data_IF_467294670166
#
_entry.id   IF_467294670166
#
_cell.length_a   1.000
_cell.length_b   1.000
_cell.length_c   1.000
_cell.angle_alpha   90.00
_cell.angle_beta   90.00
_cell.angle_gamma   90.00
#
_symmetry.space_group_name_H-M   'P 1'
#
loop_
_entity.id
_entity.type
_entity.pdbx_description
1 polymer ?
#
# COMPACT_ATOMS: atom_id res chain seq x y z
N UNK A 1 -4.76 -4.89 12.51
CA UNK A 1 -4.20 -4.01 11.46
C UNK A 1 -4.84 -4.57 10.19
N UNK A 2 -5.49 -4.40 9.33
CA UNK A 2 -5.32 -5.11 8.10
C UNK A 2 -5.62 -4.36 6.92
N UNK A 3 -4.38 -4.80 5.95
CA UNK A 3 -4.05 -4.65 4.63
C UNK A 3 -4.26 -5.28 3.70
N UNK A 4 -4.97 -3.87 2.53
CA UNK A 4 -6.32 -4.58 1.39
C UNK A 4 -5.09 -3.61 0.33
N UNK A 5 -5.83 -3.82 -0.81
CA UNK A 5 -5.36 -3.35 -2.38
C UNK A 5 -5.03 -3.97 -3.34
N UNK A 6 -4.67 -3.47 -4.68
CA UNK A 6 -4.12 -4.40 -5.37
C UNK A 6 -2.95 -5.19 -5.65
N UNK A 7 -1.61 -4.17 -5.12
CA UNK A 7 -0.35 -3.74 -4.76
C UNK A 7 0.27 -3.50 -3.87
N UNK A 8 1.25 -4.30 -3.43
CA UNK A 8 1.93 -3.84 -2.27
C UNK A 8 1.71 -4.39 -0.66
N UNK A 9 0.26 -5.58 -0.74
CA UNK A 9 0.02 -5.94 0.30
C UNK A 9 0.89 -6.61 1.57
N UNK A 10 1.63 -7.77 1.04
CA UNK A 10 2.84 -8.68 1.09
C UNK A 10 3.72 -7.89 2.04
N UNK A 11 4.30 -6.82 1.14
CA UNK A 11 5.52 -6.06 1.29
C UNK A 11 4.82 -5.04 2.58
N UNK A 12 3.81 -4.33 2.59
CA UNK A 12 3.43 -3.90 3.67
C UNK A 12 3.05 -4.51 5.02
N UNK A 13 2.50 -5.84 4.84
CA UNK A 13 1.93 -6.21 6.22
C UNK A 13 3.42 -6.63 6.97
N UNK A 14 4.54 -6.73 5.72
CA UNK A 14 6.20 -7.26 6.70
C UNK A 14 6.52 -6.13 7.24
N UNK A 15 6.51 -4.88 6.68
CA UNK A 15 6.81 -3.85 7.36
C UNK A 15 5.82 -3.17 8.54
N UNK A 16 4.77 -3.12 8.81
CA UNK A 16 4.55 -3.47 9.81
C UNK A 16 4.34 -4.45 10.63
N UNK A 17 4.76 -5.81 10.26
CA UNK A 17 5.25 -6.42 11.34
C UNK A 17 6.72 -6.47 12.00
N UNK A 18 7.35 -5.55 11.09
CA UNK A 18 8.86 -5.04 11.78
C UNK A 18 8.48 -4.12 12.62
N UNK A 19 7.42 -3.30 12.22
CA UNK A 19 7.10 -1.81 13.11
C UNK A 19 6.47 -2.40 14.68
N UNK A 20 5.28 -3.43 14.72
CA UNK A 20 5.04 -4.00 15.77
C UNK A 20 5.95 -5.07 16.44
N UNK A 21 6.98 -5.69 15.60
CA UNK A 21 8.09 -6.12 16.52
C UNK A 21 8.93 -5.12 17.33
N UNK A 22 9.46 -3.88 16.95
CA UNK A 22 10.44 -3.21 17.66
C UNK A 22 9.48 -2.38 18.68
N UNK A 23 8.40 -2.08 18.39
CA UNK A 23 7.88 -1.96 19.81
C UNK A 23 6.93 -2.51 20.77
N UNK A 24 7.51 -4.19 20.88
CA UNK A 24 7.63 -4.57 21.50
C UNK A 24 5.89 -5.63 22.09
N UNK A 25 5.23 -5.27 20.62
CA UNK A 25 4.06 -6.26 20.62
C UNK A 25 3.98 -7.49 20.35
N UNK A 26 2.87 -8.07 21.15
CA UNK A 26 2.56 -9.50 21.11
C UNK A 26 1.82 -9.65 19.51
N UNK A 27 2.22 -10.02 18.23
CA UNK A 27 1.09 -10.11 17.38
C UNK A 27 0.99 -11.01 16.74
N UNK A 28 0.49 -11.64 15.77
CA UNK A 28 0.19 -12.80 14.88
C UNK A 28 0.18 -11.80 13.01
N UNK A 29 0.38 -12.75 12.26
CA UNK A 29 0.00 -11.72 11.19
C UNK A 29 -0.12 -13.54 10.10
N UNK A 30 -1.38 -13.42 9.28
CA UNK A 30 -1.49 -14.63 8.48
C UNK A 30 -0.32 -14.52 7.29
N UNK A 31 -0.12 -15.84 6.89
CA UNK A 31 0.95 -16.32 5.79
C UNK A 31 0.86 -15.57 4.79
N UNK A 32 1.87 -15.17 4.03
CA UNK A 32 1.46 -14.81 2.67
C UNK A 32 1.14 -15.78 1.58
N UNK A 33 0.15 -15.08 0.87
CA UNK A 33 -0.64 -15.50 0.10
C UNK A 33 -1.92 -16.39 0.90
N UNK A 34 -2.20 -16.51 2.16
CA UNK A 34 -3.33 -17.07 2.74
C UNK A 34 -4.59 -15.82 2.96
N UNK A 35 -4.31 -15.05 1.94
CA UNK A 35 -5.07 -13.64 1.80
C UNK A 35 -6.76 -13.85 1.76
N UNK A 36 -7.26 -14.67 1.64
CA UNK A 36 -8.88 -15.34 1.25
C UNK A 36 -9.36 -15.69 2.97
N UNK A 37 -10.68 -15.98 3.06
CA UNK A 37 -11.04 -16.10 4.19
C UNK A 37 -11.08 -16.89 5.06
N UNK A 38 -10.82 -18.55 3.88
CA UNK A 38 -9.97 -19.32 4.82
C UNK A 38 -8.87 -19.05 5.59
N UNK A 39 -7.55 -18.54 4.64
CA UNK A 39 -6.27 -18.15 5.13
C UNK A 39 -6.27 -17.07 6.44
N UNK A 40 -7.08 -16.46 6.75
CA UNK A 40 -7.52 -15.74 7.57
C UNK A 40 -7.96 -16.21 8.82
N UNK A 41 -9.11 -17.09 8.23
CA UNK A 41 -9.98 -17.92 9.47
C UNK A 41 -8.48 -19.02 10.16
N UNK A 42 -7.83 -19.60 9.17
CA UNK A 42 -6.92 -20.30 9.83
C UNK A 42 -5.65 -19.74 11.02
N UNK A 43 -5.30 -18.90 10.42
CA UNK A 43 -4.26 -17.48 11.27
C UNK A 43 -5.23 -17.35 12.51
N UNK A 44 -6.52 -16.98 12.57
CA UNK A 44 -7.25 -16.88 13.74
C UNK A 44 -7.02 -17.97 14.76
N UNK A 45 -7.09 -19.28 14.10
CA UNK A 45 -7.63 -20.50 14.95
C UNK A 45 -6.28 -20.90 14.97
N UNK A 46 -5.23 -20.96 14.86
CA UNK A 46 -3.96 -20.94 15.06
C UNK A 46 -3.46 -19.98 16.30
N UNK A 47 -4.01 -19.08 16.13
CA UNK A 47 -3.69 -17.99 17.52
C UNK A 47 -4.25 -17.96 18.61
N UNK A 48 -5.42 -18.54 18.66
CA UNK A 48 -6.21 -18.72 19.76
C UNK A 48 -6.23 -20.00 20.74
N UNK A 49 -6.89 -19.95 21.75
CA UNK A 49 -6.82 -21.01 22.73
C UNK A 49 -7.90 -22.10 22.00
N UNK A 50 -8.28 -23.14 22.66
CA UNK A 50 -9.11 -24.52 22.45
C UNK A 50 -11.12 -23.37 22.47
N UNK A 51 -10.98 -22.69 23.56
CA UNK A 51 -11.63 -21.67 24.00
C UNK A 51 -12.22 -20.45 23.52
N UNK A 52 -11.63 -20.24 22.15
CA UNK A 52 -11.63 -19.05 21.12
C UNK A 52 -10.60 -17.85 21.86
N UNK A 53 -9.86 -17.95 23.07
CA UNK A 53 -9.35 -16.29 23.36
C UNK A 53 -8.11 -16.74 22.31
N UNK A 54 -7.92 -15.21 22.00
CA UNK A 54 -6.34 -15.03 21.12
C UNK A 54 -5.19 -15.24 22.18
N UNK A 55 -4.44 -15.66 21.52
CA UNK A 55 -2.88 -15.68 22.19
C UNK A 55 -1.98 -14.46 22.38
N UNK A 56 -2.20 -13.79 21.26
CA UNK A 56 -2.22 -12.03 20.75
C UNK A 56 -2.78 -10.95 20.76
N UNK A 57 -2.40 -9.91 21.51
CA UNK A 57 -2.82 -8.80 21.30
C UNK A 57 -3.47 -8.62 19.99
N UNK A 58 -2.43 -8.64 19.38
CA UNK A 58 -2.64 -7.78 17.90
C UNK A 58 -2.49 -8.46 16.87
N UNK A 59 -3.00 -7.96 15.80
CA UNK A 59 -3.17 -8.87 14.37
C UNK A 59 -2.81 -8.02 13.07
N UNK A 60 -1.87 -8.20 12.37
CA UNK A 60 -2.02 -7.90 10.99
C UNK A 60 -2.21 -8.65 10.09
N UNK A 61 -3.57 -8.05 9.06
CA UNK A 61 -3.89 -9.25 8.17
C UNK A 61 -3.91 -8.71 6.90
N UNK A 62 -3.46 -9.59 6.21
CA UNK A 62 -3.19 -9.55 4.73
C UNK A 62 -4.35 -9.85 4.17
N UNK A 63 -5.22 -9.52 3.34
CA UNK A 63 -6.55 -9.49 2.85
C UNK A 63 -6.99 -9.07 1.44
N UNK A 64 -7.60 -10.02 0.51
CA UNK A 64 -7.92 -10.09 -0.46
C UNK A 64 -8.89 -8.75 -0.73
N UNK A 65 -9.40 -8.11 -1.54
CA UNK A 65 -9.99 -6.97 -1.79
C UNK A 65 -11.34 -7.34 -1.47
N UNK A 66 -11.82 -8.47 -2.28
CA UNK A 66 -13.51 -8.89 -2.39
C UNK A 66 -13.39 -10.23 -0.92
N UNK A 67 -12.52 -11.18 -0.62
CA UNK A 67 -12.37 -11.46 0.95
C UNK A 67 -12.80 -10.95 2.26
N UNK A 68 -12.66 -9.43 2.06
CA UNK A 68 -12.31 -8.02 3.11
C UNK A 68 -13.71 -8.12 3.18
N UNK A 69 -14.47 -8.00 1.87
CA UNK A 69 -16.07 -7.65 2.46
C UNK A 69 -16.75 -8.94 3.46
N UNK A 70 -16.03 -10.00 3.35
CA UNK A 70 -16.88 -11.23 4.20
C UNK A 70 -15.54 -11.05 5.55
N UNK A 71 -14.52 -10.87 5.50
CA UNK A 71 -13.96 -10.66 6.90
C UNK A 71 -13.93 -10.31 7.86
N UNK A 72 -14.65 -8.71 7.19
CA UNK A 72 -14.90 -7.32 7.86
C UNK A 72 -16.01 -7.48 8.54
N UNK A 73 -16.98 -8.60 8.43
CA UNK A 73 -17.99 -8.46 9.37
C UNK A 73 -18.02 -8.98 10.77
N UNK A 74 -16.30 -9.86 10.56
CA UNK A 74 -16.21 -10.46 12.13
C UNK A 74 -15.15 -10.45 12.26
N UNK A 75 -14.44 -8.79 12.49
CA UNK A 75 -13.29 -8.62 12.85
C UNK A 75 -13.41 -7.17 13.10
N UNK A 76 -12.86 -7.16 14.37
CA UNK A 76 -12.46 -5.97 14.89
C UNK A 76 -11.27 -5.16 14.21
N UNK A 77 -11.13 -3.84 13.86
CA UNK A 77 -10.04 -3.50 12.98
C UNK A 77 -9.77 -2.08 13.90
N UNK A 78 -8.64 -1.40 14.19
CA UNK A 78 -8.51 -0.53 14.36
C UNK A 78 -7.59 0.48 13.17
N UNK A 79 -7.04 0.09 12.75
CA UNK A 79 -6.23 0.70 11.37
C UNK A 79 -6.77 -0.15 10.03
N UNK A 80 -6.74 0.31 8.79
CA UNK A 80 -7.07 -0.45 7.36
C UNK A 80 -5.99 0.34 6.72
N UNK A 81 -5.09 -0.24 6.31
CA UNK A 81 -4.57 0.37 4.76
C UNK A 81 -4.76 -0.15 3.69
N UNK A 82 -5.08 0.76 2.83
CA UNK A 82 -5.51 0.54 1.70
C UNK A 82 -4.50 0.94 0.84
N UNK A 83 -3.63 0.16 0.08
CA UNK A 83 -2.36 0.04 -0.85
C UNK A 83 -2.45 1.11 -1.91
N UNK A 84 -3.05 0.80 -2.79
CA UNK A 84 -3.56 1.04 -4.20
C UNK A 84 -5.17 0.26 -4.77
N UNK A 85 -5.48 0.50 -5.99
CA UNK A 85 -6.23 0.38 -6.78
C UNK A 85 -5.69 0.13 -7.99
N UNK A 86 -5.41 -1.33 -8.70
CA UNK A 86 -5.17 -0.96 -10.38
C UNK A 86 -5.99 -2.24 -10.55
N UNK A 87 -5.84 -2.37 -11.81
CA UNK A 87 -6.10 -3.69 -13.23
C UNK A 87 -5.75 -4.72 -12.67
N UNK A 88 -5.73 -5.92 -12.00
CA UNK A 88 -5.32 -6.82 -11.58
C UNK A 88 -5.19 -8.03 -12.57
N UNK A 89 -6.58 -8.18 -13.67
CA UNK A 89 -6.04 -9.08 -14.58
C UNK A 89 -6.45 -8.39 -15.90
N UNK A 90 -6.54 -8.63 -16.98
CA UNK A 90 -6.60 -8.40 -18.69
C UNK A 90 -8.08 -8.16 -18.72
N UNK A 91 -8.81 -9.36 -18.35
CA UNK A 91 -9.77 -9.70 -19.50
C UNK A 91 -10.98 -9.55 -18.75
N UNK A 92 -11.05 -8.27 -17.30
CA UNK A 92 -12.59 -8.18 -16.42
C UNK A 92 -13.06 -6.54 -16.70
N UNK A 93 -13.77 -6.45 -17.62
CA UNK A 93 -14.07 -4.81 -17.59
C UNK A 93 -15.30 -4.80 -16.44
N UNK A 94 -14.52 -3.38 -16.16
CA UNK A 94 -14.98 -3.34 -14.49
C UNK A 94 -14.82 -3.55 -13.38
N UNK A 95 -13.38 -4.34 -13.25
CA UNK A 95 -12.75 -4.92 -12.30
C UNK A 95 -12.55 -4.07 -10.88
N UNK A 96 -11.60 -2.98 -12.03
CA UNK A 96 -11.22 -1.66 -10.99
C UNK A 96 -12.09 -0.93 -9.73
N UNK A 97 -13.33 -1.06 -10.82
CA UNK A 97 -14.92 -0.41 -9.96
C UNK A 97 -15.32 -1.46 -8.68
N UNK A 98 -15.46 -2.60 -8.99
CA UNK A 98 -15.71 -3.66 -8.61
C UNK A 98 -14.78 -4.29 -7.60
N UNK A 99 -13.40 -3.86 -7.63
CA UNK A 99 -12.93 -3.72 -6.59
C UNK A 99 -12.88 -2.65 -5.38
N UNK A 100 -12.78 -1.23 -5.60
CA UNK A 100 -13.18 0.08 -5.04
C UNK A 100 -14.09 -0.32 -4.17
N UNK A 101 -15.62 -0.69 -5.15
CA UNK A 101 -16.61 -1.39 -4.37
C UNK A 101 -16.52 -2.00 -3.14
N UNK A 102 -15.78 -3.50 -3.16
CA UNK A 102 -15.85 -3.93 -2.59
C UNK A 102 -14.61 -3.49 -0.89
N UNK A 103 -13.86 -2.97 -1.70
CA UNK A 103 -13.27 -2.14 -0.38
C UNK A 103 -13.80 -1.60 0.53
N UNK A 104 -14.46 -0.57 -0.09
CA UNK A 104 -15.28 0.55 0.02
C UNK A 104 -16.62 0.13 1.38
N UNK A 105 -17.32 -0.93 0.74
CA UNK A 105 -18.38 -1.79 1.39
C UNK A 105 -18.01 -2.35 2.49
N UNK A 106 -16.82 -3.10 2.89
CA UNK A 106 -15.90 -3.66 3.97
C UNK A 106 -15.30 -2.84 5.26
N UNK A 107 -15.11 -1.46 4.52
CA UNK A 107 -14.87 -0.43 5.21
C UNK A 107 -15.66 0.08 6.60
N UNK A 108 -17.25 0.33 5.85
CA UNK A 108 -18.03 0.78 6.18
C UNK A 108 -18.91 -0.36 7.39
N UNK A 109 -18.27 -2.00 7.12
CA UNK A 109 -18.31 -2.75 7.96
C UNK A 109 -17.63 -2.11 9.47
N UNK A 110 -16.67 -1.83 9.82
CA UNK A 110 -15.81 -1.15 10.31
C UNK A 110 -14.97 0.20 10.72
N UNK A 111 -16.63 1.09 11.27
CA UNK A 111 -16.60 2.92 10.77
C UNK A 111 -16.03 2.98 11.98
N UNK A 112 -15.12 2.45 13.07
CA UNK A 112 -14.19 3.00 14.05
C UNK A 112 -13.09 2.68 13.74
N UNK A 113 -12.35 2.22 12.52
CA UNK A 113 -10.90 2.02 12.13
C UNK A 113 -10.15 3.27 11.58
N UNK A 114 -9.32 3.49 11.61
CA UNK A 114 -8.64 4.63 10.97
C UNK A 114 -8.22 4.40 9.18
N UNK A 115 -8.85 4.61 8.82
CA UNK A 115 -8.44 4.42 7.22
C UNK A 115 -7.04 5.05 6.61
N UNK A 116 -6.27 4.51 5.94
CA UNK A 116 -5.16 5.08 5.32
C UNK A 116 -5.18 5.03 4.26
N UNK A 117 -5.18 5.90 3.06
CA UNK A 117 -5.44 6.19 1.72
C UNK A 117 -4.04 6.58 1.11
N UNK A 118 -4.08 6.39 -0.06
CA UNK A 118 -2.73 6.60 -0.82
C UNK A 118 -3.75 7.68 -1.56
N UNK A 119 -3.04 9.28 -1.71
CA UNK A 119 -3.84 10.04 -1.87
C UNK A 119 -3.49 10.44 -3.43
N UNK A 120 -2.61 9.96 -4.07
CA UNK A 120 -1.91 9.62 -5.40
C UNK A 120 -2.68 9.03 -6.72
N UNK A 121 -3.77 8.17 -5.95
CA UNK A 121 -4.61 7.34 -6.46
C UNK A 121 -6.14 7.92 -6.23
N UNK A 122 -6.37 8.14 -7.26
CA UNK A 122 -7.79 9.25 -7.38
C UNK A 122 -9.39 8.02 -7.04
N UNK A 123 -8.65 6.77 -7.26
CA UNK A 123 -9.95 5.79 -7.48
C UNK A 123 -10.09 5.72 -5.42
N UNK A 124 -8.77 5.05 -4.96
CA UNK A 124 -8.43 4.87 -3.31
C UNK A 124 -9.17 6.25 -2.51
N UNK A 125 -8.74 7.29 -2.70
CA UNK A 125 -9.16 8.57 -2.55
C UNK A 125 -10.43 9.00 -2.93
N UNK A 126 -10.84 8.59 -3.54
CA UNK A 126 -12.25 8.96 -3.65
C UNK A 126 -13.48 8.18 -2.45
N UNK A 127 -12.78 7.47 -1.89
CA UNK A 127 -13.43 6.66 -0.76
C UNK A 127 -13.68 7.47 0.12
N UNK A 128 -12.36 8.55 0.77
CA UNK A 128 -12.52 9.79 1.50
C UNK A 128 -14.21 10.46 1.55
N UNK A 129 -14.79 10.77 0.22
CA UNK A 129 -16.31 11.56 0.04
C UNK A 129 -17.10 9.97 0.52
N UNK A 130 -17.35 9.28 0.66
CA UNK A 130 -18.26 7.94 0.95
C UNK A 130 -17.97 7.18 2.24
N UNK A 131 -17.00 7.23 2.77
CA UNK A 131 -17.12 6.37 4.16
C UNK A 131 -16.89 7.60 5.71
N UNK A 132 -17.50 7.30 6.62
CA UNK A 132 -17.60 7.83 7.91
C UNK A 132 -16.53 7.93 8.59
N UNK A 133 -15.12 6.89 7.92
CA UNK A 133 -13.72 6.75 8.58
C UNK A 133 -13.19 7.89 9.10
N UNK A 134 -12.28 8.11 10.57
CA UNK A 134 -11.04 8.80 10.11
C UNK A 134 -10.07 8.65 8.44
N UNK A 135 -9.68 9.17 8.30
CA UNK A 135 -8.92 9.30 7.07
C UNK A 135 -7.62 9.89 7.07
N UNK A 136 -6.46 8.78 6.96
CA UNK A 136 -5.24 9.80 7.19
C UNK A 136 -4.59 9.63 5.78
N UNK A 137 -3.96 10.10 4.96
CA UNK A 137 -3.47 10.41 3.69
C UNK A 137 -2.04 9.85 3.57
N UNK A 138 -1.34 9.22 2.87
CA UNK A 138 -0.18 8.96 2.39
C UNK A 138 -0.16 9.36 0.76
N UNK A 139 1.50 9.91 0.38
CA UNK A 139 1.29 9.81 -1.12
C UNK A 139 2.67 10.54 -0.96
N UNK A 140 3.28 10.72 -2.76
CA UNK A 140 4.99 11.64 -2.92
C UNK A 140 4.41 13.07 -4.05
N UNK A 141 4.96 13.62 -3.49
CA UNK A 141 4.61 15.00 -3.79
C UNK A 141 5.85 15.28 -4.98
N UNK A 142 6.35 13.99 -5.51
CA UNK A 142 7.28 14.81 -6.51
C UNK A 142 7.00 13.63 -7.80
N UNK A 143 7.46 13.82 -9.12
CA UNK A 143 7.37 12.46 -9.99
C UNK A 143 8.83 11.81 -9.78
N UNK A 144 9.03 10.37 -9.78
CA UNK A 144 10.31 9.74 -9.61
C UNK A 144 11.43 9.80 -11.01
N UNK A 145 10.49 10.20 -12.06
CA UNK A 145 11.28 10.66 -13.32
C UNK A 145 10.35 11.63 -14.15
N UNK A 146 11.46 12.95 -13.59
CA UNK A 146 10.95 14.38 -14.31
C UNK A 146 10.56 14.17 -15.87
N UNK A 147 11.14 13.17 -16.94
CA UNK A 147 11.21 12.95 -17.93
C UNK A 147 9.57 11.57 -18.19
N UNK A 148 9.57 11.33 -17.49
CA UNK A 148 8.15 10.58 -17.63
C UNK A 148 7.17 10.87 -18.55
N UNK A 149 6.64 10.30 -19.53
CA UNK A 149 5.42 10.59 -20.29
C UNK A 149 4.28 10.00 -19.55
N UNK A 150 2.63 10.35 -19.83
CA UNK A 150 1.87 10.12 -19.13
C UNK A 150 1.85 8.50 -19.58
N UNK A 151 1.28 7.19 -18.58
CA UNK A 151 1.30 6.11 -18.93
C UNK A 151 0.30 6.17 -20.61
N UNK A 152 0.66 4.96 -21.42
CA UNK A 152 -0.11 4.30 -22.68
C UNK A 152 -1.39 4.14 -21.97
N UNK A 153 -1.69 3.10 -21.05
CA UNK A 153 -2.75 2.38 -20.36
C UNK A 153 -2.86 2.94 -18.69
N UNK A 154 -3.90 3.79 -18.65
CA UNK A 154 -4.64 4.25 -17.62
C UNK A 154 -5.79 3.79 -16.79
N UNK A 155 -5.39 2.95 -15.64
CA UNK A 155 -6.69 2.30 -14.40
C UNK A 155 -7.62 3.90 -14.48
N UNK A 156 -6.99 4.85 -14.42
CA UNK A 156 -7.84 6.18 -14.00
C UNK A 156 -7.42 7.08 -14.59
N UNK A 157 -7.77 7.07 -15.87
CA UNK A 157 -8.00 8.24 -16.94
C UNK A 157 -8.84 8.94 -16.37
N UNK A 158 -10.32 8.78 -16.18
CA UNK A 158 -11.80 9.86 -16.05
C UNK A 158 -11.52 9.54 -14.75
N UNK A 159 -12.04 10.83 -14.70
CA UNK A 159 -13.04 11.30 -13.00
C UNK A 159 -13.86 9.82 -12.81
N UNK A 160 -13.93 9.90 -11.77
CA UNK A 160 -14.62 8.92 -10.89
C UNK A 160 -16.05 9.61 -10.72
N UNK A 161 -16.44 10.58 -10.48
CA UNK A 161 -17.09 10.96 -10.45
C UNK A 161 -18.05 11.77 -11.41
N UNK A 162 -17.61 12.67 -12.25
CA UNK A 162 -17.83 13.31 -13.83
C UNK A 162 -17.42 12.53 -14.91
N UNK A 163 -17.27 12.22 -14.63
CA UNK A 163 -16.01 11.13 -16.06
C UNK A 163 -15.49 11.88 -16.98
N UNK A 164 -15.37 13.17 -16.49
CA UNK A 164 -13.96 14.21 -17.61
C UNK A 164 -12.63 13.72 -17.46
N UNK A 165 -11.77 14.25 -18.33
CA UNK A 165 -10.37 13.34 -18.23
C UNK A 165 -9.63 14.11 -17.17
N UNK A 166 -8.93 13.24 -16.19
CA UNK A 166 -8.21 14.45 -15.41
C UNK A 166 -6.95 15.03 -16.12
N UNK A 167 -6.72 15.89 -15.51
CA UNK A 167 -5.42 16.54 -15.70
C UNK A 167 -4.36 15.92 -14.93
N UNK A 168 -2.69 16.13 -15.31
CA UNK A 168 -2.39 15.59 -14.17
C UNK A 168 -0.70 16.71 -13.87
N UNK A 169 -0.40 16.73 -13.11
CA UNK A 169 0.33 18.01 -12.98
C UNK A 169 1.82 17.35 -13.17
N UNK A 170 1.99 15.74 -12.39
CA UNK A 170 2.96 15.13 -12.26
C UNK A 170 2.28 13.37 -12.11
N UNK A 171 2.92 12.70 -12.76
CA UNK A 171 3.07 11.19 -12.79
C UNK A 171 4.21 10.15 -11.85
N UNK A 172 4.02 9.75 -11.17
CA UNK A 172 4.74 8.85 -10.48
C UNK A 172 4.90 6.98 -10.88
N UNK A 173 3.88 6.33 -10.62
CA UNK A 173 3.89 5.34 -12.02
C UNK A 173 2.07 5.09 -12.40
N UNK A 174 2.12 4.25 -13.18
CA UNK A 174 0.78 4.24 -13.97
C UNK A 174 -0.29 5.48 -13.60
N UNK A 175 -1.02 5.26 -13.07
CA UNK A 175 -2.32 6.43 -12.57
C UNK A 175 -2.17 7.49 -11.69
N UNK A 176 -0.96 7.03 -10.54
CA UNK A 176 -1.07 7.45 -9.06
C UNK A 176 0.04 8.97 -9.72
N UNK A 177 -0.25 10.22 -9.28
CA UNK A 177 0.41 11.21 -9.18
C UNK A 177 -0.52 12.47 -8.69
N UNK A 178 -0.21 13.46 -9.31
CA UNK A 178 -0.77 14.79 -9.08
C UNK A 178 -2.20 15.21 -10.04
N UNK A 179 -3.56 14.49 -9.96
CA UNK A 179 -4.73 14.20 -10.39
C UNK A 179 -5.42 15.39 -9.82
N UNK A 180 -5.87 16.00 -10.78
CA UNK A 180 -6.60 16.94 -10.86
C UNK A 180 -8.34 17.21 -11.94
N UNK A 181 -9.26 17.28 -11.63
CA UNK A 181 -10.19 17.00 -12.20
C UNK A 181 -10.73 18.36 -12.50
N UNK A 182 -10.57 18.96 -14.04
CA UNK A 182 -10.79 20.26 -14.62
C UNK A 182 -12.31 21.02 -14.52
N UNK A 183 -13.23 19.73 -14.56
CA UNK A 183 -14.49 19.50 -14.58
C UNK A 183 -15.67 20.01 -13.06
N UNK A 184 -14.99 18.96 -11.97
CA UNK A 184 -15.77 18.73 -11.14
C UNK A 184 -15.25 19.12 -9.65
N UNK A 185 -13.96 19.61 -9.97
CA UNK A 185 -13.26 20.22 -8.97
C UNK A 185 -12.21 18.75 -8.03
N UNK A 186 -12.61 17.93 -8.21
CA UNK A 186 -12.01 16.74 -7.51
C UNK A 186 -11.00 16.60 -7.81
N UNK A 187 -10.07 16.63 -7.41
CA UNK A 187 -8.23 16.22 -6.86
C UNK A 187 -7.74 15.68 -5.59
N UNK A 188 -6.34 15.48 -6.25
CA UNK A 188 -5.48 14.91 -5.08
C UNK A 188 -5.59 16.25 -3.85
N UNK A 189 -5.91 15.48 -2.92
CA UNK A 189 -5.24 16.70 -1.56
C UNK A 189 -3.85 16.76 -1.44
N UNK A 190 -3.51 17.58 -0.24
CA UNK A 190 -2.17 17.23 0.49
C UNK A 190 -2.06 16.13 1.82
N UNK A 191 -1.31 15.26 0.95
CA UNK A 191 -1.02 14.06 2.14
C UNK A 191 -0.83 14.49 3.79
N UNK A 192 -0.87 13.53 4.69
CA UNK A 192 -0.38 13.82 5.75
C UNK A 192 0.92 13.07 5.75
N UNK A 193 0.92 12.09 5.11
CA UNK A 193 2.35 11.39 5.20
C UNK A 193 2.74 11.38 3.75
N UNK A 194 3.91 12.68 3.55
CA UNK A 194 4.19 12.56 1.96
C UNK A 194 5.80 12.72 2.01
N UNK A 195 6.22 12.15 0.91
CA UNK A 195 7.60 11.96 0.32
C UNK A 195 7.74 13.27 -0.33
N UNK A 196 8.40 14.30 -0.29
CA UNK A 196 9.06 15.47 -1.02
C UNK A 196 10.01 15.84 -1.68
N UNK A 197 10.87 15.16 -1.27
CA UNK A 197 11.77 14.30 -2.64
C UNK A 197 12.37 13.66 -2.57
N UNK A 198 12.94 12.69 -3.40
CA UNK A 198 13.80 11.49 -3.31
C UNK A 198 15.34 11.65 -3.56
N UNK A 199 16.15 11.55 -2.98
CA UNK A 199 16.96 12.00 -3.15
C UNK A 199 17.96 10.59 -3.75
N UNK A 200 17.79 9.46 -3.20
CA UNK A 200 18.36 8.45 -4.32
C UNK A 200 17.45 7.54 -4.60
N UNK A 201 17.77 6.74 -5.78
CA UNK A 201 16.79 5.58 -5.86
C UNK A 201 17.78 4.98 -6.47
N UNK A 202 17.68 3.26 -6.06
CA UNK A 202 18.76 2.33 -6.22
C UNK A 202 18.09 0.76 -6.22
N UNK A 203 18.78 0.20 -6.57
CA UNK A 203 18.26 -1.14 -6.97
C UNK A 203 17.99 -2.19 -5.97
N UNK A 204 18.94 -1.65 -4.68
CA UNK A 204 18.23 -2.37 -3.35
C UNK A 204 17.83 -1.40 -2.70
N UNK A 205 17.72 -0.29 -2.56
CA UNK A 205 17.27 0.71 -1.71
C UNK A 205 16.98 2.11 -1.95
N UNK A 206 16.09 3.09 -1.36
CA UNK A 206 15.95 4.71 -2.00
C UNK A 206 16.18 5.13 -0.50
N UNK A 207 16.31 6.19 -0.61
CA UNK A 207 16.54 7.74 0.01
C UNK A 207 15.38 8.60 -0.14
N UNK A 208 14.56 9.10 0.41
CA UNK A 208 13.85 9.88 0.35
C UNK A 208 13.71 10.72 1.62
N UNK A 209 13.05 12.20 1.85
CA UNK A 209 13.04 12.65 2.39
C UNK A 209 11.34 13.18 2.69
N UNK A 210 11.03 12.75 3.71
CA UNK A 210 9.64 12.75 4.07
C UNK A 210 9.09 13.37 5.12
N UNK A 211 7.72 13.98 4.97
CA UNK A 211 7.19 14.65 5.92
C UNK A 211 6.08 13.56 6.51
N UNK A 212 6.28 13.27 8.06
CA UNK A 212 5.58 11.92 8.79
C UNK A 212 4.33 13.25 9.96
N UNK A 213 3.19 13.35 9.13
CA UNK A 213 2.54 14.56 9.77
C UNK A 213 2.78 15.67 10.52
N UNK A 214 3.87 16.28 10.11
CA UNK A 214 4.38 17.10 9.92
C UNK A 214 6.01 17.65 10.53
N UNK A 215 6.42 16.40 10.81
CA UNK A 215 7.89 16.38 10.96
C UNK A 215 8.88 15.90 10.33
N UNK A 216 9.04 16.44 9.52
CA UNK A 216 10.55 16.21 8.67
C UNK A 216 11.43 15.22 8.38
N UNK A 217 11.86 13.87 7.84
CA UNK A 217 13.00 13.16 8.21
C UNK A 217 13.56 12.35 6.74
N UNK A 218 14.59 11.72 7.03
CA UNK A 218 15.09 11.46 6.12
C UNK A 218 15.00 9.88 6.74
N UNK A 219 14.81 9.31 5.32
CA UNK A 219 14.34 7.64 5.99
C UNK A 219 14.98 7.24 4.35
N UNK A 220 16.03 5.94 4.77
CA UNK A 220 16.20 4.71 3.94
C UNK A 220 15.08 3.80 3.92
N UNK A 221 14.49 3.34 2.59
CA UNK A 221 13.85 2.52 2.61
C UNK A 221 14.82 1.46 1.81
N UNK A 222 15.31 0.16 2.86
CA UNK A 222 16.10 -0.86 1.90
C UNK A 222 15.35 -2.15 1.31
N UNK A 223 14.29 -1.26 0.31
CA UNK A 223 13.84 -2.68 -0.68
C UNK A 223 13.63 -1.28 -2.11
N UNK A 224 14.12 -1.74 -3.07
CA UNK A 224 14.55 -1.25 -4.68
C UNK A 224 12.82 -0.87 -5.00
N UNK A 225 12.77 0.22 -6.25
CA UNK A 225 11.60 0.23 -6.97
C UNK A 225 10.63 1.27 -6.46
N UNK A 226 10.35 2.06 -7.29
CA UNK A 226 9.45 3.20 -6.69
C UNK A 226 8.11 2.77 -5.85
N UNK A 227 7.75 1.84 -5.91
CA UNK A 227 6.21 1.35 -5.87
C UNK A 227 6.77 0.93 -3.97
N UNK A 228 7.94 0.31 -3.68
CA UNK A 228 8.38 0.29 -2.27
C UNK A 228 8.51 1.81 -1.56
N UNK A 229 8.57 2.87 -2.07
CA UNK A 229 8.63 4.05 -1.53
C UNK A 229 7.11 4.10 -0.74
N UNK A 230 5.82 4.02 -1.78
CA UNK A 230 4.66 3.87 -1.45
C UNK A 230 4.09 2.94 -0.28
N UNK A 231 4.98 2.10 -0.20
CA UNK A 231 4.67 0.93 0.55
C UNK A 231 5.08 1.40 2.15
N UNK A 232 6.53 1.22 1.96
CA UNK A 232 7.31 2.20 2.98
C UNK A 232 6.08 3.42 3.97
N UNK A 233 6.04 4.87 2.60
CA UNK A 233 5.09 5.90 3.53
C UNK A 233 3.55 5.42 3.78
N UNK A 234 3.10 4.52 3.52
CA UNK A 234 1.71 4.14 3.60
C UNK A 234 1.61 3.35 4.68
N UNK A 235 3.00 2.43 5.43
CA UNK A 235 3.09 1.46 6.75
C UNK A 235 3.79 2.77 7.53
N UNK A 236 4.10 4.06 7.25
CA UNK A 236 4.59 4.89 8.27
C UNK A 236 3.42 5.58 8.72
N UNK A 237 2.35 6.18 7.62
CA UNK A 237 0.90 6.35 8.11
C UNK A 237 -0.32 5.57 9.01
N UNK A 238 -0.01 4.52 8.82
CA UNK A 238 -0.22 3.03 9.54
C UNK A 238 -0.02 2.26 10.67
N UNK A 239 1.35 2.51 10.75
CA UNK A 239 2.05 2.16 12.21
C UNK A 239 1.77 3.35 13.07
N UNK A 240 1.89 4.77 13.05
CA UNK A 240 1.63 5.93 13.38
C UNK A 240 -0.02 6.07 13.93
N UNK A 241 -0.51 5.83 13.09
CA UNK A 241 -2.21 5.76 13.01
C UNK A 241 -2.72 4.80 14.14
N UNK A 242 -1.85 3.54 14.53
CA UNK A 242 -2.20 2.21 15.84
C UNK A 242 -0.94 2.61 17.11
N UNK A 243 -0.97 4.03 16.61
CA UNK A 243 -0.11 4.48 18.15
C UNK A 243 1.24 3.97 18.53
N UNK A 244 2.37 3.72 17.20
CA UNK A 244 3.35 3.02 17.64
C UNK A 244 4.66 4.79 17.08
N UNK A 245 5.69 5.32 18.00
CA UNK A 245 6.03 6.16 17.99
C UNK A 245 6.79 6.48 16.69
N UNK A 246 7.30 7.79 16.39
CA UNK A 246 7.66 8.60 14.75
C UNK A 246 9.22 7.48 15.05
N UNK A 247 9.81 7.42 16.15
CA UNK A 247 11.33 6.62 15.46
C UNK A 247 11.29 5.38 15.77
N UNK A 248 10.68 4.59 15.88
CA UNK A 248 9.98 3.45 16.31
C UNK A 248 9.52 3.42 14.68
N UNK A 249 9.06 3.99 13.98
CA UNK A 249 8.33 4.29 12.63
C UNK A 249 9.51 3.90 11.71
N UNK A 250 10.04 4.54 11.76
CA UNK A 250 11.60 4.98 10.55
C UNK A 250 12.52 3.67 11.42
N UNK A 251 12.98 3.21 12.38
CA UNK A 251 13.43 2.22 12.41
C UNK A 251 13.04 1.13 11.53
N UNK A 252 11.59 0.66 11.90
CA UNK A 252 11.29 -0.43 11.11
C UNK A 252 11.17 -0.30 9.37
N UNK A 253 11.02 0.98 8.70
CA UNK A 253 11.38 1.00 7.46
C UNK A 253 12.74 0.74 7.52
N UNK A 254 13.37 0.97 7.85
CA UNK A 254 15.13 1.41 7.60
C UNK A 254 15.44 -0.11 7.55
N UNK A 255 14.83 -0.99 8.62
CA UNK A 255 15.69 -1.85 9.00
C UNK A 255 14.94 -3.35 8.30
N UNK A 256 13.62 -2.71 7.39
CA UNK A 256 12.89 -3.81 6.50
C UNK A 256 13.87 -4.34 5.38
N UNK A 257 14.31 -5.49 5.16
CA UNK A 257 14.84 -6.33 4.47
C UNK A 257 14.46 -7.19 3.38
N UNK A 258 13.54 -6.65 2.55
CA UNK A 258 12.70 -7.56 1.69
C UNK A 258 11.66 -8.52 1.74
N UNK A 259 10.80 -8.53 1.34
CA UNK A 259 10.10 -9.64 1.24
C UNK A 259 10.38 -10.93 0.50
N UNK A 260 10.25 -12.29 1.06
CA UNK A 260 10.57 -13.36 0.48
C UNK A 260 9.41 -13.47 -1.11
N UNK A 261 10.29 -14.17 -2.20
CA UNK A 261 8.84 -14.12 -3.36
C UNK A 261 9.11 -12.79 -4.35
N UNK A 262 9.78 -11.65 -3.16
CA UNK A 262 9.05 -10.27 -4.46
C UNK A 262 9.95 -9.72 -5.16
N UNK A 263 11.33 -9.68 -4.17
CA UNK A 263 12.17 -8.89 -5.62
C UNK A 263 14.00 -10.32 -4.84
N UNK A 264 14.21 -11.07 -5.19
CA UNK A 264 15.27 -11.44 -4.71
C UNK A 264 16.34 -11.56 -5.20
N UNK A 265 17.67 -11.76 -4.88
CA UNK A 265 18.78 -11.87 -5.50
C UNK A 265 19.73 -12.88 -4.78
N UNK A 266 19.79 -13.78 -6.13
CA UNK A 266 20.84 -15.14 -5.22
C UNK A 266 21.97 -15.27 -6.71
N UNK A 267 22.95 -16.28 -6.24
CA UNK A 267 23.95 -16.31 -7.41
C UNK A 267 23.97 -17.88 -7.61
N UNK A 268 23.77 -17.88 -8.92
CA UNK A 268 24.29 -19.33 -9.80
C UNK A 268 25.43 -19.20 -10.62
N UNK A 269 26.27 -19.79 -10.08
CA UNK A 269 27.46 -19.50 -10.13
C UNK A 269 28.32 -18.28 -10.15
N UNK A 270 28.86 -17.67 -11.40
CA UNK A 270 29.27 -16.72 -11.48
C UNK A 270 28.06 -15.57 -11.76
N UNK A 271 26.98 -15.92 -12.19
CA UNK A 271 25.60 -15.22 -12.48
C UNK A 271 25.22 -14.77 -11.25
N UNK A 272 24.81 -13.60 -11.25
CA UNK A 272 23.57 -12.63 -10.29
C UNK A 272 22.17 -13.11 -10.51
N UNK A 273 21.46 -13.79 -10.18
CA UNK A 273 19.68 -13.87 -10.81
C UNK A 273 18.75 -13.13 -9.88
N UNK A 274 18.52 -12.53 -10.43
CA UNK A 274 16.80 -11.34 -10.11
C UNK A 274 15.98 -12.14 -10.36
N UNK A 275 15.10 -12.81 -8.86
CA UNK A 275 13.55 -13.05 -9.33
C UNK A 275 12.59 -11.86 -8.78
N UNK A 276 12.00 -11.64 -9.57
CA UNK A 276 10.62 -10.24 -9.75
C UNK A 276 9.54 -11.35 -9.82
N UNK A 277 8.88 -10.93 -8.74
CA UNK A 277 6.80 -11.24 -9.00
C UNK A 277 6.24 -10.48 -9.62
N UNK A 278 5.84 -10.79 -10.95
CA UNK A 278 4.96 -9.65 -11.75
C UNK A 278 3.21 -10.59 -11.94
N UNK A 279 2.09 -9.94 -11.82
CA UNK A 279 1.29 -9.82 -11.17
C UNK A 279 -0.19 -9.53 -12.61
N UNK A 280 0.39 -7.82 -12.87
CA UNK A 280 -0.80 -6.97 -13.96
C UNK A 280 0.41 -6.47 -14.54
N UNK A 281 -0.30 -5.22 -15.71
CA UNK A 281 0.45 -4.90 -16.63
C UNK A 281 1.31 -3.60 -15.50
N UNK A 282 0.49 -2.51 -14.33
CA UNK A 282 1.74 -1.76 -13.77
C UNK A 282 2.83 -2.29 -13.30
N UNK A 283 2.55 -3.35 -12.76
CA UNK A 283 3.69 -4.27 -12.04
C UNK A 283 4.80 -4.74 -12.83
N UNK A 284 4.50 -5.05 -14.18
CA UNK A 284 5.36 -4.99 -15.21
C UNK A 284 5.62 -4.51 -15.54
N UNK A 285 5.30 -2.77 -16.23
CA UNK A 285 5.65 -1.89 -16.40
C UNK A 285 6.78 -1.27 -15.09
N UNK A 286 6.35 -1.23 -14.27
CA UNK A 286 7.48 -0.82 -12.79
C UNK A 286 8.73 -1.90 -13.44
N UNK A 287 8.43 -3.20 -13.23
CA UNK A 287 9.76 -4.36 -13.64
C UNK A 287 10.96 -4.03 -14.31
N UNK A 288 10.44 -3.60 -15.67
CA UNK A 288 11.28 -2.83 -16.69
C UNK A 288 11.74 -1.42 -16.66
N UNK A 289 10.83 -0.85 -16.33
CA UNK A 289 11.62 0.64 -15.45
C UNK A 289 12.73 0.40 -14.50
N UNK A 290 12.77 -0.67 -13.42
CA UNK A 290 13.80 -0.78 -12.70
C UNK A 290 14.80 -1.86 -13.52
N UNK A 291 14.27 -2.94 -14.31
CA UNK A 291 15.52 -3.20 -15.12
C UNK A 291 16.02 -2.18 -16.46
N UNK A 292 15.87 -1.03 -16.29
CA UNK A 292 16.39 -0.03 -17.48
C UNK A 292 17.28 0.13 -16.51
N UNK A 293 17.54 0.47 -15.88
CA UNK A 293 18.16 1.54 -14.36
C UNK A 293 19.63 0.34 -14.06
N UNK A 294 19.69 -1.02 -14.39
CA UNK A 294 20.69 -1.81 -13.99
C UNK A 294 20.98 -2.01 -15.59
#
# INVERSE_FOLDING_TARGET
IVVTGTNGKTTSCRILEEGLKKAGKSYFINKSGANLITGVTASFIMNSTITGKCKKDYAIIECDENAFKEVSRYIHCDVILVTNVFRDQLDRYGEVTHTLNAIKESVKNLPNAIVCLDADCSLTYSMSKEIPNKIITFGVNVPFDKNAKAPEISDAKYCIFCKHEYDYTYHTYGHLGGFGCPNCGYKRPQPDFAVESVEEMKNDHSVVVANLNGDRNIIRVNIGGAYNIYNAIGCAAALTAFGIDEKTVIDAIEHFNGAFGRMEHFKAGDNTVNLILVKNPAGFSQTMNFLKNI
#
